data_IF_716972627097
#
_entry.id   IF_716972627097
#
_cell.length_a   1.000
_cell.length_b   1.000
_cell.length_c   1.000
_cell.angle_alpha   90.00
_cell.angle_beta   90.00
_cell.angle_gamma   90.00
#
_symmetry.space_group_name_H-M   'P 1'
#
loop_
_entity.id
_entity.type
_entity.pdbx_description
1 polymer ?
#
# COMPACT_ATOMS: atom_id res chain seq x y z
N UNK A 1 6.45 -17.78 9.67
CA UNK A 1 5.56 -17.22 8.19
C UNK A 1 5.04 -16.22 8.20
N UNK A 2 4.41 -15.18 8.69
CA UNK A 2 3.76 -14.00 8.91
C UNK A 2 4.86 -13.04 8.31
N UNK A 3 5.91 -13.06 8.36
CA UNK A 3 6.69 -12.19 8.25
C UNK A 3 7.34 -12.08 6.54
N UNK A 4 7.51 -13.49 6.26
CA UNK A 4 7.54 -13.76 4.72
C UNK A 4 6.71 -13.38 4.18
N UNK A 5 5.58 -13.44 3.90
CA UNK A 5 4.12 -13.32 3.72
C UNK A 5 3.79 -11.52 3.31
N UNK A 6 4.72 -11.10 4.53
CA UNK A 6 4.33 -9.43 4.81
C UNK A 6 5.40 -9.08 3.51
N UNK A 7 6.71 -9.63 3.58
CA UNK A 7 7.73 -9.39 3.11
C UNK A 7 7.17 -8.83 1.31
N UNK A 8 6.84 -10.39 0.99
CA UNK A 8 5.81 -10.64 -0.54
C UNK A 8 4.98 -9.81 -0.76
N UNK A 9 4.26 -9.43 0.04
CA UNK A 9 2.86 -8.67 -0.08
C UNK A 9 4.06 -6.84 -0.67
N UNK A 10 4.71 -6.58 0.65
CA UNK A 10 5.03 -5.24 0.18
C UNK A 10 5.71 -5.02 -1.19
N UNK A 11 6.77 -5.95 -1.64
CA UNK A 11 7.45 -5.90 -2.72
C UNK A 11 6.44 -6.06 -3.78
N UNK A 12 5.54 -7.08 -3.82
CA UNK A 12 3.94 -7.62 -4.74
C UNK A 12 4.16 -6.35 -5.25
N UNK A 13 3.26 -5.60 -4.04
CA UNK A 13 2.63 -4.40 -4.26
C UNK A 13 3.27 -3.15 -4.58
N UNK A 14 4.56 -2.72 -4.49
CA UNK A 14 5.67 -1.70 -5.10
C UNK A 14 5.98 -2.23 -6.61
N UNK A 15 5.98 -3.04 -6.99
CA UNK A 15 6.47 -3.69 -8.20
C UNK A 15 5.08 -3.68 -9.05
N UNK A 16 3.94 -4.24 -8.98
CA UNK A 16 2.55 -4.10 -9.61
C UNK A 16 2.25 -2.31 -9.81
N UNK A 17 2.46 -1.15 -8.02
CA UNK A 17 2.50 0.20 -8.68
C UNK A 17 2.95 0.62 -10.17
N UNK A 18 4.24 0.04 -9.86
CA UNK A 18 5.39 0.36 -10.92
C UNK A 18 4.84 0.24 -12.41
N UNK A 19 4.73 -1.43 -12.62
CA UNK A 19 4.03 -1.99 -14.00
C UNK A 19 2.84 -1.35 -14.45
N UNK A 20 1.79 -0.68 -13.21
CA UNK A 20 0.26 -0.13 -13.32
C UNK A 20 0.88 1.71 -13.86
N UNK A 21 1.95 2.32 -13.10
CA UNK A 21 2.22 3.44 -13.68
C UNK A 21 3.06 3.67 -14.99
N UNK A 22 3.65 2.38 -15.56
CA UNK A 22 3.87 2.66 -16.95
C UNK A 22 2.86 2.51 -18.20
N UNK A 23 2.09 1.48 -17.18
CA UNK A 23 0.71 0.91 -18.13
C UNK A 23 -0.28 2.20 -18.77
N UNK A 24 -0.51 3.20 -17.64
CA UNK A 24 -1.76 3.82 -17.55
C UNK A 24 -1.26 5.36 -18.17
N UNK A 25 -1.40 5.67 -19.22
CA UNK A 25 -1.21 6.97 -19.68
C UNK A 25 -2.42 8.02 -19.11
N UNK A 26 -2.27 9.21 -18.70
CA UNK A 26 -3.34 9.89 -18.25
C UNK A 26 -3.82 10.42 -19.92
N UNK A 27 -5.23 10.40 -19.74
CA UNK A 27 -5.98 11.09 -20.81
C UNK A 27 -6.10 12.71 -20.58
N UNK A 28 -5.57 13.46 -21.85
CA UNK A 28 -5.95 14.66 -22.56
C UNK A 28 -7.16 14.83 -22.12
N UNK A 29 -7.56 16.01 -21.33
CA UNK A 29 -8.94 16.19 -21.51
C UNK A 29 -9.05 17.68 -21.79
N UNK A 30 -9.11 18.16 -23.37
CA UNK A 30 -9.09 19.75 -23.47
C UNK A 30 -10.74 20.27 -23.24
N UNK A 31 -11.17 21.02 -22.45
CA UNK A 31 -12.65 21.67 -21.78
C UNK A 31 -12.21 23.13 -22.73
N UNK A 32 -12.95 23.23 -24.00
CA UNK A 32 -12.87 24.85 -24.11
C UNK A 32 -14.08 25.65 -23.43
N UNK A 33 -13.58 26.94 -22.61
CA UNK A 33 -14.58 27.93 -22.57
C UNK A 33 -14.57 29.19 -23.30
N UNK A 34 -15.70 29.65 -23.60
CA UNK A 34 -16.11 31.03 -24.71
C UNK A 34 -16.69 31.49 -23.74
N UNK A 35 -16.30 32.66 -22.94
CA UNK A 35 -16.63 33.89 -22.92
C UNK A 35 -18.15 34.78 -23.39
N UNK A 36 -19.25 34.43 -23.38
CA UNK A 36 -19.81 35.35 -24.29
C UNK A 36 -20.34 36.37 -24.17
N UNK A 37 -19.74 37.15 -23.07
CA UNK A 37 -19.37 38.61 -22.88
C UNK A 37 -18.21 39.51 -23.29
N UNK A 38 -17.18 38.43 -22.97
CA UNK A 38 -15.66 38.94 -23.24
C UNK A 38 -15.38 38.77 -24.60
N UNK A 39 -15.99 37.51 -25.24
CA UNK A 39 -15.75 37.07 -26.30
C UNK A 39 -14.51 35.72 -26.29
N UNK A 40 -13.47 35.52 -25.04
CA UNK A 40 -12.66 35.04 -24.67
C UNK A 40 -12.81 34.10 -25.01
N UNK A 41 -11.71 32.98 -25.92
CA UNK A 41 -12.11 31.84 -25.48
C UNK A 41 -10.82 31.13 -24.52
N UNK A 42 -10.80 30.63 -23.42
CA UNK A 42 -9.70 29.89 -22.86
C UNK A 42 -10.08 28.34 -22.83
N UNK A 43 -8.95 27.84 -23.28
CA UNK A 43 -8.56 26.39 -23.24
C UNK A 43 -7.44 25.65 -22.36
N UNK A 44 -8.61 24.89 -21.55
CA UNK A 44 -8.03 24.81 -20.43
C UNK A 44 -7.76 22.84 -20.79
N UNK A 45 -6.08 22.31 -20.27
CA UNK A 45 -5.55 21.26 -20.90
C UNK A 45 -6.00 20.25 -19.49
N UNK A 46 -6.51 19.49 -18.62
CA UNK A 46 -6.87 18.20 -18.25
C UNK A 46 -6.13 17.42 -18.29
N UNK A 47 -5.45 16.44 -17.32
CA UNK A 47 -4.43 15.23 -17.70
C UNK A 47 -5.55 14.54 -16.32
N UNK A 48 -6.07 13.78 -16.56
CA UNK A 48 -6.92 12.66 -15.63
C UNK A 48 -6.77 11.33 -15.88
N UNK A 49 -6.04 10.58 -15.11
CA UNK A 49 -6.02 9.02 -15.07
C UNK A 49 -7.28 8.50 -15.16
N UNK A 50 -7.36 7.37 -15.86
CA UNK A 50 -8.72 6.40 -15.91
C UNK A 50 -9.51 5.71 -14.44
N UNK A 51 -10.73 6.02 -14.28
CA UNK A 51 -10.81 5.44 -12.91
C UNK A 51 -10.04 4.06 -12.57
N UNK A 52 -10.19 3.48 -13.33
CA UNK A 52 -9.22 2.09 -12.97
C UNK A 52 -8.04 2.17 -12.22
N UNK A 53 -7.26 3.21 -12.75
CA UNK A 53 -5.64 3.15 -12.39
C UNK A 53 -6.01 3.90 -10.73
N UNK A 54 -7.28 4.56 -10.59
CA UNK A 54 -7.19 5.13 -9.18
C UNK A 54 -7.99 3.65 -7.65
N UNK A 55 -8.79 2.50 -8.48
CA UNK A 55 -9.32 1.46 -7.72
C UNK A 55 -7.70 0.70 -7.28
N UNK A 56 -7.07 0.54 -8.69
CA UNK A 56 -5.83 -0.53 -8.35
C UNK A 56 -4.76 0.13 -7.61
N UNK A 57 -4.56 1.83 -7.47
CA UNK A 57 -3.71 2.00 -6.09
C UNK A 57 -4.17 2.32 -4.92
N UNK A 58 -5.75 2.63 -5.12
CA UNK A 58 -5.91 1.91 -3.61
C UNK A 58 -6.23 0.73 -3.26
N UNK A 59 -6.08 -0.81 -3.77
CA UNK A 59 -6.48 -1.65 -3.77
C UNK A 59 -4.39 -1.63 -2.68
N UNK A 60 -4.02 -1.59 -3.95
CA UNK A 60 -2.05 -1.49 -3.34
C UNK A 60 -1.56 -0.62 -2.18
N UNK A 61 -2.25 1.10 -2.39
CA UNK A 61 -2.09 1.05 -0.74
C UNK A 61 -2.55 0.10 0.66
N UNK A 62 -3.35 -0.46 0.50
CA UNK A 62 -4.58 -1.52 1.55
C UNK A 62 -2.93 -2.86 1.80
N UNK A 63 -2.98 -3.31 0.44
CA UNK A 63 -2.31 -4.52 0.32
C UNK A 63 -0.99 -4.11 0.74
N UNK A 64 -0.40 -3.29 0.45
CA UNK A 64 1.04 -2.06 1.28
C UNK A 64 1.16 -2.28 2.69
N UNK A 65 0.14 -1.55 3.49
CA UNK A 65 -0.27 -1.57 5.06
C UNK A 65 -0.25 -2.68 5.64
N UNK A 66 -1.19 -3.52 4.97
CA UNK A 66 -1.13 -5.42 5.48
C UNK A 66 0.13 -5.98 5.51
N UNK A 67 0.97 -6.04 4.70
CA UNK A 67 2.12 -6.17 4.19
C UNK A 67 3.11 -5.75 5.57
N UNK A 68 3.46 -4.39 5.34
CA UNK A 68 3.89 -3.73 6.47
C UNK A 68 3.55 -4.26 8.04
N UNK A 69 2.20 -4.38 7.86
CA UNK A 69 1.77 -5.28 9.32
C UNK A 69 2.11 -6.09 9.91
N UNK A 70 1.79 -7.13 8.50
CA UNK A 70 2.59 -8.58 8.93
C UNK A 70 3.84 -8.58 8.85
N UNK A 71 4.92 -8.06 8.72
CA UNK A 71 6.60 -7.88 8.95
C UNK A 71 6.84 -7.50 10.47
N UNK A 72 5.39 -6.17 10.64
CA UNK A 72 5.85 -5.78 12.13
C UNK A 72 5.48 -6.41 13.30
N UNK A 73 3.86 -7.47 12.72
CA UNK A 73 3.32 -8.22 13.71
C UNK A 73 4.30 -9.15 14.68
N UNK A 74 4.90 -8.49 15.60
CA UNK A 74 5.73 -9.77 16.41
C UNK A 74 4.72 -10.95 16.94
N UNK A 75 5.29 -12.35 16.65
CA UNK A 75 5.38 -13.38 16.87
C UNK A 75 4.75 -13.27 18.31
N UNK A 76 3.45 -13.56 18.66
CA UNK A 76 2.96 -13.51 19.93
C UNK A 76 3.33 -15.23 20.27
N UNK A 77 4.41 -15.65 20.15
CA UNK A 77 4.77 -17.05 20.54
C UNK A 77 6.12 -16.70 21.71
N UNK A 78 6.03 -16.18 22.82
CA UNK A 78 6.91 -16.48 23.20
C UNK A 78 6.21 -15.73 24.64
N UNK A 79 4.89 -15.24 25.16
CA UNK A 79 4.20 -14.84 26.25
C UNK A 79 4.50 -16.18 27.20
N UNK A 80 3.90 -17.14 26.38
CA UNK A 80 3.95 -18.25 27.24
C UNK A 80 4.69 -19.57 27.87
N UNK A 81 5.99 -19.12 27.63
CA UNK A 81 6.80 -19.83 27.52
C UNK A 81 8.51 -19.52 28.81
N UNK A 82 7.85 -18.29 29.52
CA UNK A 82 8.87 -17.91 30.57
C UNK A 82 8.50 -18.27 31.79
N UNK A 83 6.98 -19.39 32.37
CA UNK A 83 6.56 -19.93 33.33
C UNK A 83 6.92 -21.31 33.69
N UNK A 84 7.45 -21.70 33.04
CA UNK A 84 8.09 -23.30 32.82
C UNK A 84 9.34 -23.71 33.65
N UNK A 85 10.05 -22.56 33.71
CA UNK A 85 11.54 -23.44 33.94
C UNK A 85 12.22 -22.22 34.83
N UNK A 86 11.43 -23.20 36.27
CA UNK A 86 11.82 -23.54 37.87
C UNK A 86 12.67 -24.78 38.06
N UNK A 87 13.09 -24.92 37.70
CA UNK A 87 14.19 -26.23 38.41
C UNK A 87 14.93 -25.52 39.82
N UNK A 88 13.65 -26.03 40.47
CA UNK A 88 14.44 -25.75 42.22
C UNK A 88 14.67 -26.91 42.36
N UNK A 89 16.21 -27.19 42.20
CA UNK A 89 16.60 -27.97 42.78
C UNK A 89 17.87 -27.35 43.85
N UNK A 90 16.56 -26.88 45.11
CA UNK A 90 17.70 -26.78 46.74
C UNK A 90 18.54 -28.18 46.59
N UNK A 91 19.61 -27.60 46.57
CA UNK A 91 20.45 -28.60 47.30
C UNK A 91 20.76 -28.25 48.80
N UNK A 92 20.41 -28.99 49.85
CA UNK A 92 20.70 -28.35 51.15
C UNK A 92 20.86 -30.42 51.72
N UNK A 93 22.48 -30.65 52.08
CA UNK A 93 23.23 -31.34 53.17
C UNK A 93 22.45 -32.65 53.77
#
# INVERSE_FOLDING_TARGET
MKRAIGIFLTLSSLLTYLIVDMLYDPVKETITTTDMESGVTTVTVHYQYPLMFWVICFILIISFILGIYFILAKEKLYEECSLCDTPEYTSIK
#
